data_IF_484251640026
#
_entry.id   IF_484251640026
#
_cell.length_a   1.000
_cell.length_b   1.000
_cell.length_c   1.000
_cell.angle_alpha   90.00
_cell.angle_beta   90.00
_cell.angle_gamma   90.00
#
_symmetry.space_group_name_H-M   'P 1'
#
loop_
_entity.id
_entity.type
_entity.pdbx_description
1 polymer ?
#
# COMPACT_ATOMS: atom_id res chain seq x y z
N UNK A 1 -14.27 25.54 -1.88
CA UNK A 1 -13.59 26.68 -1.34
C UNK A 1 -12.68 26.25 -0.56
N UNK A 2 -12.94 24.53 0.46
CA UNK A 2 -11.59 24.22 0.94
C UNK A 2 -10.35 23.88 0.24
N UNK A 3 -10.56 23.45 -0.39
CA UNK A 3 -9.29 23.21 -1.36
C UNK A 3 -8.41 23.92 -2.15
N UNK A 4 -8.98 25.62 -2.61
CA UNK A 4 -8.22 26.78 -3.17
C UNK A 4 -7.68 27.57 -1.43
N UNK A 5 -8.40 27.08 -0.51
CA UNK A 5 -7.51 27.59 0.65
C UNK A 5 -6.29 26.76 1.48
N UNK A 6 -6.43 24.85 1.10
CA UNK A 6 -5.56 24.33 1.28
C UNK A 6 -4.41 24.61 0.30
N UNK A 7 -4.60 24.87 -1.38
CA UNK A 7 -4.02 25.00 -2.25
C UNK A 7 -3.40 26.59 -1.89
N UNK A 8 -3.28 27.22 -0.74
CA UNK A 8 -2.87 28.55 -0.63
C UNK A 8 -3.09 29.21 -1.55
N UNK A 9 -4.21 29.72 -2.07
CA UNK A 9 -5.17 30.74 -2.72
C UNK A 9 -4.65 30.02 -4.54
N UNK A 10 -3.99 29.20 -4.26
CA UNK A 10 -3.94 28.83 -6.00
C UNK A 10 -5.26 28.25 -6.60
N UNK A 11 -6.46 28.73 -7.85
CA UNK A 11 -7.86 28.87 -7.90
C UNK A 11 -7.62 27.06 -9.04
N UNK A 12 -6.59 26.77 -9.58
CA UNK A 12 -6.29 25.70 -10.18
C UNK A 12 -6.03 24.39 -9.89
N UNK A 13 -5.18 24.59 -8.80
CA UNK A 13 -5.02 23.61 -8.29
C UNK A 13 -5.97 23.16 -7.25
N UNK A 14 -6.50 24.37 -6.73
CA UNK A 14 -7.97 23.83 -5.60
C UNK A 14 -8.71 23.22 -6.70
N UNK A 15 -9.25 23.24 -7.84
CA UNK A 15 -10.57 22.79 -8.89
C UNK A 15 -9.67 21.26 -9.13
N UNK A 16 -8.62 21.41 -9.40
CA UNK A 16 -7.71 20.07 -9.92
C UNK A 16 -8.05 18.60 -8.41
N UNK A 17 -8.14 19.16 -7.26
CA UNK A 17 -8.18 18.69 -5.83
C UNK A 17 -9.58 18.19 -6.10
N UNK A 18 -10.58 19.32 -5.86
CA UNK A 18 -11.94 19.57 -6.17
C UNK A 18 -12.83 18.17 -7.20
N UNK A 19 -12.27 18.30 -8.57
CA UNK A 19 -12.58 17.34 -9.24
C UNK A 19 -12.10 15.96 -9.03
N UNK A 20 -10.67 15.99 -8.45
CA UNK A 20 -10.10 14.98 -7.90
C UNK A 20 -11.28 13.74 -6.86
N UNK A 21 -11.29 14.51 -5.92
CA UNK A 21 -12.16 14.48 -4.35
C UNK A 21 -13.80 13.86 -5.53
N UNK A 22 -14.14 14.20 -6.13
CA UNK A 22 -15.78 14.39 -6.91
C UNK A 22 -15.48 12.51 -7.27
N UNK A 23 -14.11 12.81 -7.92
CA UNK A 23 -14.07 11.21 -9.13
C UNK A 23 -13.58 10.21 -8.48
N UNK A 24 -13.38 10.22 -7.04
CA UNK A 24 -13.05 9.58 -6.20
C UNK A 24 -14.04 8.73 -5.54
N UNK A 25 -14.79 9.62 -5.56
CA UNK A 25 -15.81 9.21 -4.35
C UNK A 25 -15.95 9.30 -2.54
N UNK A 26 -16.98 9.07 -1.98
CA UNK A 26 -16.94 9.61 -0.57
C UNK A 26 -16.03 8.44 0.08
N UNK A 27 -15.84 7.30 -0.48
CA UNK A 27 -14.91 6.18 0.12
C UNK A 27 -13.53 6.06 -0.59
N UNK A 28 -13.45 6.30 -1.19
CA UNK A 28 -12.04 6.44 -2.37
C UNK A 28 -10.65 7.15 -1.67
N UNK A 29 -9.66 6.76 -1.56
CA UNK A 29 -8.54 7.37 -1.15
C UNK A 29 -7.85 8.23 -2.09
N UNK A 30 -6.85 9.36 -1.73
CA UNK A 30 -5.96 10.04 -2.44
C UNK A 30 -4.60 9.99 -1.64
N UNK A 31 -3.37 9.76 -2.22
CA UNK A 31 -2.77 10.10 -2.25
C UNK A 31 -1.96 11.09 -3.47
N UNK A 32 -0.87 11.75 -2.69
CA UNK A 32 -0.25 13.07 -3.38
C UNK A 32 1.13 12.72 -3.58
N UNK A 33 1.68 12.34 -5.25
CA UNK A 33 3.08 12.52 -5.03
C UNK A 33 3.63 13.70 -5.70
N UNK A 34 4.83 14.44 -5.40
CA UNK A 34 5.76 14.99 -6.06
C UNK A 34 6.75 14.94 -6.99
N UNK A 35 5.96 15.10 -8.44
CA UNK A 35 7.07 14.84 -9.56
C UNK A 35 7.42 16.03 -9.78
N UNK A 36 8.96 15.91 -9.96
CA UNK A 36 10.00 16.57 -10.02
C UNK A 36 9.99 17.16 -11.59
N UNK A 37 9.19 18.06 -12.19
CA UNK A 37 9.23 18.80 -13.50
C UNK A 37 7.81 19.39 -13.93
N UNK A 38 6.78 19.01 -13.27
CA UNK A 38 5.62 19.52 -13.57
C UNK A 38 4.99 20.23 -12.98
N UNK A 39 4.46 21.37 -13.59
CA UNK A 39 3.72 22.41 -12.57
C UNK A 39 1.95 22.24 -12.94
N UNK A 40 2.03 21.07 -13.61
CA UNK A 40 0.54 20.77 -14.11
C UNK A 40 0.54 19.62 -12.81
N UNK A 41 -1.22 19.57 -12.40
CA UNK A 41 -1.75 18.40 -11.39
C UNK A 41 -1.92 17.29 -12.18
N UNK A 42 -1.17 16.16 -12.52
CA UNK A 42 -1.98 15.10 -13.20
C UNK A 42 -3.03 14.23 -12.48
N UNK A 43 -3.95 13.87 -12.41
CA UNK A 43 -4.88 13.18 -11.59
C UNK A 43 -5.25 11.61 -12.61
N UNK A 44 -4.48 10.52 -11.84
CA UNK A 44 -4.52 9.06 -12.09
C UNK A 44 -5.46 8.42 -11.31
N UNK A 45 -6.76 7.75 -11.68
CA UNK A 45 -7.33 6.80 -10.91
C UNK A 45 -7.17 5.65 -11.22
N UNK A 46 -6.38 5.04 -9.93
CA UNK A 46 -6.28 3.98 -9.37
C UNK A 46 -7.48 3.00 -9.17
N UNK A 47 -6.97 1.80 -9.12
CA UNK A 47 -8.49 1.17 -8.87
C UNK A 47 -7.72 -0.23 -7.47
N UNK A 48 -8.23 -0.21 -6.53
CA UNK A 48 -6.96 -0.26 -5.21
C UNK A 48 -8.22 -0.75 -3.72
N UNK A 49 -7.64 -1.12 -3.29
CA UNK A 49 -8.37 -1.30 -1.71
C UNK A 49 -6.75 -1.10 -0.86
N UNK A 50 -7.35 -0.44 0.52
CA UNK A 50 -6.90 0.29 1.27
C UNK A 50 -7.57 -0.91 2.57
N UNK A 51 -6.69 -1.19 3.55
CA UNK A 51 -7.48 -2.14 5.11
C UNK A 51 -6.36 -1.24 5.94
N UNK A 52 -7.71 -1.54 7.47
CA UNK A 52 -6.79 -0.95 8.40
C UNK A 52 -6.63 -1.90 9.15
N UNK A 53 -5.03 -2.64 8.35
CA UNK A 53 -3.91 -3.64 9.37
C UNK A 53 -2.86 -3.40 8.56
N UNK A 54 -1.75 -3.20 9.65
CA UNK A 54 -0.41 -2.59 9.16
C UNK A 54 0.08 -4.03 9.56
N UNK A 55 1.65 -3.86 9.22
CA UNK A 55 2.76 -5.16 9.02
C UNK A 55 3.03 -5.63 10.55
N UNK A 56 2.95 -6.77 11.27
CA UNK A 56 3.04 -6.91 12.07
C UNK A 56 4.30 -7.34 12.75
N UNK A 57 5.67 -6.77 12.18
CA UNK A 57 7.42 -6.85 12.41
C UNK A 57 7.75 -5.44 11.70
N UNK A 58 8.09 -4.72 12.98
CA UNK A 58 9.04 -3.79 11.85
C UNK A 58 10.31 -4.15 10.72
N UNK A 59 10.56 -5.41 11.00
CA UNK A 59 11.43 -5.89 9.86
C UNK A 59 11.27 -5.61 8.50
N UNK A 60 9.62 -5.78 8.52
CA UNK A 60 9.03 -5.59 6.95
C UNK A 60 9.59 -4.69 6.25
N UNK A 61 9.23 -3.57 6.85
CA UNK A 61 9.80 -1.94 6.27
C UNK A 61 10.92 -1.86 5.36
N UNK A 62 10.60 -1.39 4.07
CA UNK A 62 11.10 -1.47 3.35
C UNK A 62 11.70 -0.20 2.59
N UNK A 63 11.60 0.43 3.01
CA UNK A 63 11.44 2.03 3.56
C UNK A 63 11.46 2.81 4.69
N UNK A 64 12.81 2.62 5.72
CA UNK A 64 12.82 3.50 6.45
C UNK A 64 12.57 4.22 7.06
N UNK A 65 12.64 5.51 5.78
CA UNK A 65 12.76 7.52 6.22
C UNK A 65 10.98 7.27 5.93
N UNK A 66 10.00 6.35 5.10
CA UNK A 66 8.66 6.83 5.24
C UNK A 66 7.74 5.88 6.21
N UNK A 67 8.66 4.95 6.60
CA UNK A 67 8.25 3.79 7.87
C UNK A 67 7.15 2.92 7.07
N UNK A 68 7.11 1.95 5.74
CA UNK A 68 6.47 2.00 4.56
C UNK A 68 6.76 0.53 4.36
N UNK A 69 5.88 -0.89 3.88
CA UNK A 69 6.44 -1.86 2.90
C UNK A 69 5.79 -1.53 1.78
N UNK A 70 6.84 -1.33 0.58
CA UNK A 70 6.49 -1.17 -0.46
C UNK A 70 7.26 -2.52 -1.62
N UNK A 71 6.21 -2.76 -2.10
CA UNK A 71 5.93 -4.33 -2.67
C UNK A 71 5.42 -4.33 -4.25
N UNK A 72 6.78 -4.77 -5.12
CA UNK A 72 6.69 -4.49 -6.49
C UNK A 72 6.14 -6.26 -7.14
N UNK A 73 4.81 -5.61 -8.12
CA UNK A 73 4.29 -6.96 -8.39
C UNK A 73 4.24 -8.40 -7.44
N UNK A 74 3.66 -8.38 -6.21
CA UNK A 74 3.86 -9.93 -5.50
C UNK A 74 2.89 -10.24 -5.42
N UNK A 75 3.36 -11.59 -5.19
CA UNK A 75 2.22 -12.80 -5.02
C UNK A 75 1.42 -12.80 -3.41
N UNK A 76 0.15 -12.69 -3.80
CA UNK A 76 -0.87 -12.99 -2.93
C UNK A 76 -0.82 -14.40 -1.98
N UNK A 77 -0.49 -14.61 -0.92
CA UNK A 77 -0.73 -15.55 0.00
C UNK A 77 -2.16 -15.31 0.93
N UNK A 78 -3.82 -15.47 0.71
CA UNK A 78 -4.44 -14.82 1.28
C UNK A 78 -5.01 -16.83 2.45
N UNK A 79 -5.49 -16.80 3.20
CA UNK A 79 -5.66 -17.91 4.28
C UNK A 79 -6.55 -17.19 5.68
N UNK A 80 -7.60 -18.00 5.83
CA UNK A 80 -8.65 -17.92 6.80
C UNK A 80 -7.59 -18.47 8.42
N UNK A 81 -6.94 -19.07 8.34
CA UNK A 81 -5.67 -20.14 9.48
C UNK A 81 -4.98 -18.55 9.98
N UNK A 82 -4.91 -19.20 11.39
CA UNK A 82 -3.60 -18.24 12.19
C UNK A 82 -2.76 -19.50 11.71
N UNK A 83 -1.09 -18.64 11.13
CA UNK A 83 0.11 -19.42 10.92
C UNK A 83 0.90 -19.09 12.40
N UNK A 84 1.51 -20.60 13.08
CA UNK A 84 2.24 -20.36 14.24
C UNK A 84 3.72 -20.92 13.75
N UNK A 85 3.06 -22.03 12.74
CA UNK A 85 4.86 -22.96 12.36
C UNK A 85 4.61 -22.49 11.12
N UNK A 86 6.06 -22.93 10.54
CA UNK A 86 6.56 -22.33 9.03
C UNK A 86 6.63 -23.64 7.92
N UNK A 87 6.32 -25.06 8.53
CA UNK A 87 6.42 -25.93 7.90
C UNK A 87 5.71 -26.10 6.66
N UNK A 88 4.25 -25.36 6.97
CA UNK A 88 3.32 -25.45 6.08
C UNK A 88 3.30 -24.53 4.71
N UNK A 89 4.27 -23.52 5.13
CA UNK A 89 4.83 -22.27 4.14
C UNK A 89 6.05 -22.89 3.54
N UNK A 90 6.60 -23.59 4.04
CA UNK A 90 8.16 -24.21 3.03
C UNK A 90 7.87 -24.07 1.63
N UNK A 91 6.86 -24.88 1.18
CA UNK A 91 6.46 -25.35 -0.17
C UNK A 91 6.57 -24.05 -1.40
N UNK A 92 5.84 -23.54 -0.44
CA UNK A 92 4.96 -22.08 -1.36
C UNK A 92 6.31 -20.76 -1.21
N UNK A 93 7.23 -20.91 -0.03
CA UNK A 93 7.92 -19.99 0.27
C UNK A 93 9.04 -20.47 -0.72
N UNK A 94 9.42 -21.32 -0.88
CA UNK A 94 10.34 -22.27 -1.66
C UNK A 94 9.93 -21.94 -3.00
N UNK A 95 8.69 -22.29 -4.00
CA UNK A 95 8.64 -21.50 -4.99
C UNK A 95 8.61 -20.02 -5.27
N UNK A 96 8.06 -19.21 -4.40
CA UNK A 96 8.51 -17.63 -4.23
C UNK A 96 9.71 -17.50 -4.79
N UNK A 97 10.61 -17.96 -3.87
CA UNK A 97 12.05 -17.47 -3.87
C UNK A 97 12.38 -18.20 -5.62
N UNK A 98 12.34 -18.97 -6.08
CA UNK A 98 12.48 -19.46 -7.32
C UNK A 98 12.03 -18.58 -8.34
N UNK A 99 10.71 -17.74 -8.06
CA UNK A 99 10.21 -16.95 -8.75
C UNK A 99 10.96 -15.40 -9.24
N UNK A 100 11.52 -15.14 -7.75
CA UNK A 100 12.54 -13.98 -7.32
C UNK A 100 11.47 -12.83 -7.21
N UNK A 101 10.17 -13.14 -7.29
CA UNK A 101 9.25 -11.85 -6.95
C UNK A 101 9.12 -11.75 -5.45
N UNK A 102 8.50 -10.85 -4.67
CA UNK A 102 7.77 -10.84 -3.28
C UNK A 102 6.79 -11.68 -3.58
N UNK A 103 6.40 -12.04 -1.81
CA UNK A 103 5.07 -12.86 -1.39
C UNK A 103 4.86 -11.49 -0.09
N UNK A 104 3.37 -11.31 -0.37
CA UNK A 104 2.40 -10.74 0.62
C UNK A 104 1.64 -11.78 1.56
N UNK A 105 1.22 -12.12 2.45
CA UNK A 105 1.09 -12.54 3.33
C UNK A 105 -0.33 -12.07 4.04
N UNK A 106 -1.73 -12.52 4.08
CA UNK A 106 -2.89 -12.31 4.82
C UNK A 106 -3.23 -13.58 5.09
N UNK A 107 -3.51 -13.36 6.27
CA UNK A 107 -3.69 -14.28 7.77
C UNK A 107 -4.87 -13.90 8.57
N UNK A 108 -5.46 -14.55 8.90
CA UNK A 108 -6.14 -14.49 10.45
C UNK A 108 -5.14 -13.77 11.55
N UNK A 109 -4.06 -14.38 11.97
CA UNK A 109 -3.01 -14.09 12.94
C UNK A 109 -1.64 -14.61 12.11
N UNK A 110 -0.36 -14.02 12.49
CA UNK A 110 0.63 -14.77 12.66
C UNK A 110 1.52 -14.39 13.87
N UNK A 111 1.72 -16.06 14.48
CA UNK A 111 2.75 -16.03 16.00
C UNK A 111 3.94 -16.32 15.83
N UNK A 112 4.70 -16.75 16.50
CA UNK A 112 5.61 -17.62 17.04
C UNK A 112 6.74 -18.00 15.94
N UNK A 113 6.98 -18.90 15.63
CA UNK A 113 8.24 -19.42 15.09
C UNK A 113 8.12 -19.08 13.69
N UNK A 114 6.85 -18.60 13.21
CA UNK A 114 6.32 -18.04 12.08
C UNK A 114 6.48 -16.27 11.63
N UNK A 115 6.80 -16.02 12.13
CA UNK A 115 7.23 -14.69 12.41
C UNK A 115 8.40 -14.01 12.94
N UNK A 116 8.61 -15.06 13.08
CA UNK A 116 10.65 -14.59 13.66
C UNK A 116 11.46 -15.11 12.37
N UNK A 117 11.15 -16.14 11.49
CA UNK A 117 12.01 -16.37 10.36
C UNK A 117 11.65 -15.35 9.09
#
# INVERSE_FOLDING_TARGET
TYAIISANGDRDIGNSIADAVKKVGKEGVITVEESKGSKELEVELTTGMQFDRGYLSPYFITNNEKMIVELDDPYLLITEKKLNIIQPLLPILEAVVKSGKPLLIIAEDIEGEALST
#
